data_IF_407721643566
#
_entry.id   IF_407721643566
#
_cell.length_a   1.000
_cell.length_b   1.000
_cell.length_c   1.000
_cell.angle_alpha   90.00
_cell.angle_beta   90.00
_cell.angle_gamma   90.00
#
_symmetry.space_group_name_H-M   'P 1'
#
loop_
_entity.id
_entity.type
_entity.pdbx_description
1 polymer ?
#
# COMPACT_ATOMS: atom_id res chain seq x y z
N UNK A 1 -14.35 -56.00 -63.58
CA UNK A 1 -12.96 -55.11 -62.93
C UNK A 1 -13.57 -54.95 -61.17
N UNK A 2 -12.92 -55.49 -60.23
CA UNK A 2 -13.04 -55.42 -58.80
C UNK A 2 -12.25 -54.39 -57.90
N UNK A 3 -12.75 -53.63 -57.37
CA UNK A 3 -11.77 -53.51 -55.85
C UNK A 3 -10.26 -52.66 -55.79
N UNK A 4 -10.37 -51.40 -55.60
CA UNK A 4 -9.58 -50.78 -53.82
C UNK A 4 -8.50 -51.19 -53.69
N UNK A 5 -7.49 -49.72 -53.30
CA UNK A 5 -6.77 -49.15 -51.99
C UNK A 5 -6.12 -48.58 -52.47
N UNK A 6 -6.00 -47.29 -51.78
CA UNK A 6 -5.68 -46.58 -50.88
C UNK A 6 -4.04 -46.24 -50.59
N UNK A 7 -3.63 -45.13 -51.02
CA UNK A 7 -2.04 -44.95 -50.66
C UNK A 7 -2.01 -43.96 -49.31
N UNK A 8 -1.32 -44.25 -48.82
CA UNK A 8 -0.96 -43.65 -47.40
C UNK A 8 0.55 -42.33 -47.47
N UNK A 9 0.14 -41.06 -47.35
CA UNK A 9 1.10 -40.93 -47.03
C UNK A 9 1.31 -40.36 -45.41
N UNK A 10 2.45 -40.66 -44.72
CA UNK A 10 2.48 -40.31 -43.89
C UNK A 10 2.86 -39.27 -42.50
N UNK A 11 2.09 -38.85 -42.11
CA UNK A 11 1.91 -37.94 -41.11
C UNK A 11 3.08 -37.73 -40.12
N UNK A 12 3.75 -36.55 -40.28
CA UNK A 12 5.24 -35.62 -39.51
C UNK A 12 3.66 -34.50 -38.76
N UNK A 13 3.11 -35.51 -37.58
CA UNK A 13 2.36 -33.68 -36.88
C UNK A 13 3.63 -33.93 -35.27
N UNK A 14 4.21 -32.87 -35.18
CA UNK A 14 5.14 -32.43 -34.22
C UNK A 14 4.30 -32.15 -32.86
N UNK A 15 4.07 -32.64 -31.82
CA UNK A 15 2.98 -32.36 -30.83
C UNK A 15 3.58 -31.48 -29.64
N UNK A 16 3.41 -30.16 -30.28
CA UNK A 16 3.54 -28.89 -29.34
C UNK A 16 2.42 -29.06 -28.33
N UNK A 17 3.00 -29.57 -27.11
CA UNK A 17 2.33 -29.36 -25.88
C UNK A 17 2.25 -27.89 -25.67
N UNK A 18 0.87 -27.20 -26.08
CA UNK A 18 0.48 -25.79 -25.48
C UNK A 18 0.04 -26.23 -23.86
N UNK A 19 1.12 -26.16 -23.01
CA UNK A 19 1.07 -25.30 -21.47
C UNK A 19 -0.10 -24.33 -22.00
N UNK A 20 -1.31 -24.53 -21.82
CA UNK A 20 -2.13 -23.48 -21.03
C UNK A 20 -2.21 -23.24 -19.55
N UNK A 21 -0.58 -22.56 -19.31
CA UNK A 21 -1.01 -21.41 -18.18
C UNK A 21 -2.39 -21.23 -18.15
N UNK A 22 -3.05 -21.45 -17.32
CA UNK A 22 -4.36 -20.74 -16.80
C UNK A 22 -4.01 -19.43 -15.99
N UNK A 23 -3.93 -18.09 -16.47
CA UNK A 23 -3.10 -17.08 -15.84
C UNK A 23 -5.17 -17.05 -15.05
N UNK A 24 -5.51 -17.50 -13.59
CA UNK A 24 -6.23 -17.12 -12.94
C UNK A 24 -5.71 -15.17 -13.06
N UNK A 25 -6.37 -14.48 -14.19
CA UNK A 25 -6.73 -13.13 -13.62
C UNK A 25 -7.09 -13.07 -12.08
N UNK A 26 -6.20 -12.62 -10.86
CA UNK A 26 -6.95 -12.19 -9.86
C UNK A 26 -7.43 -10.74 -10.61
N UNK A 27 -8.95 -10.90 -10.47
CA UNK A 27 -9.94 -9.86 -10.95
C UNK A 27 -9.92 -8.76 -9.72
N UNK A 28 -9.45 -7.30 -10.37
CA UNK A 28 -9.63 -6.40 -9.30
C UNK A 28 -10.82 -5.34 -8.82
N UNK A 29 -11.59 -5.38 -7.42
CA UNK A 29 -12.71 -4.56 -8.33
C UNK A 29 -13.00 -3.35 -9.26
N UNK A 30 -14.04 -2.77 -10.00
CA UNK A 30 -14.05 -2.06 -11.00
C UNK A 30 -13.90 -0.38 -9.59
N UNK A 31 -13.22 0.26 -9.97
CA UNK A 31 -12.91 1.75 -9.17
C UNK A 31 -13.08 2.77 -10.13
N UNK A 32 -13.42 3.86 -10.29
CA UNK A 32 -13.36 4.85 -11.29
C UNK A 32 -11.93 5.82 -9.66
N UNK A 33 -11.20 6.31 -10.92
CA UNK A 33 -10.07 7.09 -10.19
C UNK A 33 -10.13 8.54 -10.51
N UNK A 34 -10.42 9.00 -9.43
CA UNK A 34 -9.95 10.66 -9.85
C UNK A 34 -8.85 11.30 -10.29
N UNK A 35 -8.75 12.63 -11.00
CA UNK A 35 -7.47 13.04 -11.42
C UNK A 35 -6.42 13.10 -10.43
N UNK A 36 -5.43 13.02 -10.31
CA UNK A 36 -4.37 13.17 -9.07
C UNK A 36 -3.93 14.21 -9.36
N UNK A 37 -3.95 14.89 -7.82
CA UNK A 37 -3.40 16.15 -7.52
C UNK A 37 -2.16 16.12 -6.33
N UNK A 38 -1.71 17.25 -5.83
CA UNK A 38 -0.49 17.12 -4.98
C UNK A 38 -1.80 18.16 -3.91
N UNK A 39 -1.08 16.91 -3.07
CA UNK A 39 -1.96 17.52 -1.21
C UNK A 39 -1.97 18.99 -1.01
N UNK A 40 -2.54 19.66 -1.04
CA UNK A 40 -2.95 21.20 -0.71
C UNK A 40 -2.11 21.03 0.53
N UNK A 41 -1.79 22.85 0.85
CA UNK A 41 -0.65 23.11 1.96
C UNK A 41 -0.17 21.91 2.62
N UNK A 42 0.12 21.09 2.12
CA UNK A 42 0.78 19.80 2.78
C UNK A 42 2.67 20.09 2.53
N UNK A 43 2.85 19.94 0.86
CA UNK A 43 3.90 20.40 0.22
C UNK A 43 4.32 21.29 0.79
N UNK A 44 5.38 21.51 0.47
CA UNK A 44 6.43 22.88 0.74
C UNK A 44 8.04 22.84 -1.04
N UNK A 45 8.54 24.02 -0.23
CA UNK A 45 9.83 24.08 -1.66
C UNK A 45 10.80 22.96 -1.63
N UNK A 46 10.69 22.21 -0.28
CA UNK A 46 11.55 20.87 -0.03
C UNK A 46 11.06 19.48 -0.40
N UNK A 47 11.81 18.86 -0.28
CA UNK A 47 11.64 17.36 -0.30
C UNK A 47 10.40 16.91 0.19
N UNK A 48 9.15 16.32 0.13
CA UNK A 48 8.00 15.58 0.86
C UNK A 48 7.59 14.62 0.57
N UNK A 49 7.89 13.51 0.96
CA UNK A 49 7.72 12.19 0.54
C UNK A 49 7.16 11.17 1.52
N UNK A 50 7.12 10.17 1.58
CA UNK A 50 6.38 8.55 2.20
C UNK A 50 4.84 8.92 2.95
N UNK A 51 4.16 10.05 2.57
CA UNK A 51 2.56 9.89 3.10
C UNK A 51 2.13 8.61 4.20
N UNK A 52 1.74 8.82 5.20
CA UNK A 52 1.18 7.72 6.37
C UNK A 52 -0.05 8.57 6.44
N UNK A 53 -1.36 7.81 6.06
CA UNK A 53 -2.41 8.25 6.29
C UNK A 53 -3.12 7.33 7.95
N UNK A 54 -3.45 8.32 8.67
CA UNK A 54 -3.92 7.25 10.22
C UNK A 54 -4.90 6.65 9.48
N UNK A 55 -5.23 5.30 10.54
CA UNK A 55 -6.76 4.78 9.87
C UNK A 55 -7.89 5.64 10.24
N UNK A 56 -8.18 6.60 10.87
CA UNK A 56 -9.15 7.10 11.29
C UNK A 56 -9.03 8.48 10.16
N UNK A 57 -8.26 8.89 8.91
CA UNK A 57 -8.48 9.93 8.24
C UNK A 57 -7.83 10.81 8.76
N UNK A 58 -7.32 11.22 10.23
CA UNK A 58 -7.14 12.32 10.63
C UNK A 58 -5.83 13.05 11.01
N UNK A 59 -4.79 11.90 10.62
CA UNK A 59 -3.31 12.66 11.04
C UNK A 59 -2.65 12.22 9.92
N UNK A 60 -1.87 12.88 8.88
CA UNK A 60 -1.32 12.21 7.79
C UNK A 60 0.03 12.65 8.05
N UNK A 61 0.91 11.74 8.32
CA UNK A 61 2.71 11.81 8.71
C UNK A 61 3.12 11.92 7.32
N UNK A 62 4.60 12.47 7.18
CA UNK A 62 5.70 12.62 6.05
C UNK A 62 6.89 12.79 6.27
N UNK A 63 7.20 12.44 5.34
CA UNK A 63 8.89 12.72 5.73
C UNK A 63 9.40 14.14 4.66
N UNK A 64 9.93 15.08 5.21
CA UNK A 64 10.30 16.24 4.66
C UNK A 64 11.51 16.85 5.34
N UNK A 65 11.98 17.55 4.62
CA UNK A 65 13.49 18.17 4.73
C UNK A 65 13.84 20.20 5.17
N UNK A 66 12.29 20.81 5.24
CA UNK A 66 12.03 21.60 5.06
C UNK A 66 12.26 22.67 6.32
N UNK A 67 13.38 22.12 7.57
CA UNK A 67 13.47 22.34 8.48
C UNK A 67 15.14 22.88 8.40
N UNK A 68 15.50 22.09 8.38
CA UNK A 68 17.16 21.13 9.13
C UNK A 68 18.22 20.57 7.66
N UNK A 69 17.53 20.54 6.53
CA UNK A 69 18.12 20.14 5.19
C UNK A 69 18.00 18.62 5.26
N UNK A 70 17.77 18.11 6.89
CA UNK A 70 17.55 16.81 6.69
C UNK A 70 16.51 16.05 7.35
N UNK A 71 15.72 14.94 6.66
CA UNK A 71 14.75 14.18 6.66
C UNK A 71 14.33 14.41 8.28
N UNK A 72 13.44 15.24 8.30
CA UNK A 72 12.46 14.75 9.55
C UNK A 72 11.07 14.38 9.60
N UNK A 73 10.32 13.65 10.61
CA UNK A 73 8.63 13.42 9.87
C UNK A 73 8.03 14.75 10.73
N UNK A 74 6.89 14.73 9.76
CA UNK A 74 5.84 16.12 9.83
C UNK A 74 4.29 15.59 10.15
N UNK A 75 3.88 16.26 10.54
CA UNK A 75 2.40 15.90 10.56
C UNK A 75 1.28 17.08 10.58
N UNK A 76 0.39 16.80 9.82
CA UNK A 76 -0.80 17.79 9.54
C UNK A 76 -1.72 16.63 9.69
N UNK A 77 -2.66 17.32 10.86
CA UNK A 77 -3.96 17.42 11.36
C UNK A 77 -5.17 18.13 11.02
N UNK A 78 -6.28 17.48 10.89
CA UNK A 78 -7.51 18.19 10.16
C UNK A 78 -8.72 17.01 11.30
N UNK A 79 -10.06 18.19 11.56
CA UNK A 79 -10.63 17.82 12.62
C UNK A 79 -11.64 16.79 11.99
N UNK A 80 -11.76 16.74 10.74
CA UNK A 80 -12.60 15.54 9.57
C UNK A 80 -12.37 15.21 8.75
N UNK A 81 -12.44 14.47 7.95
CA UNK A 81 -12.02 13.63 6.75
C UNK A 81 -12.92 14.59 5.84
N UNK A 82 -13.50 15.91 5.95
CA UNK A 82 -13.97 16.57 4.80
C UNK A 82 -13.43 18.21 5.44
N UNK A 83 -12.44 18.31 5.94
CA UNK A 83 -11.59 19.35 6.15
C UNK A 83 -10.47 19.09 5.40
N UNK A 84 -9.79 20.19 4.49
CA UNK A 84 -8.42 20.71 3.94
C UNK A 84 -7.86 20.25 5.42
N UNK A 85 -6.24 19.61 4.86
CA UNK A 85 -5.29 19.31 5.67
C UNK A 85 -4.61 21.05 5.74
N UNK A 86 -4.15 21.43 7.17
CA UNK A 86 -4.08 22.22 7.57
C UNK A 86 -2.33 22.18 6.98
N UNK A 87 -1.32 23.34 7.85
CA UNK A 87 -0.05 23.57 7.53
C UNK A 87 0.71 22.75 8.26
N UNK A 88 1.22 21.58 8.62
CA UNK A 88 2.02 20.24 9.01
C UNK A 88 2.92 20.70 10.23
N UNK A 89 3.11 20.26 11.28
CA UNK A 89 4.02 20.91 12.29
C UNK A 89 5.26 19.04 12.55
N UNK A 90 6.86 19.70 13.05
CA UNK A 90 6.85 18.35 12.90
C UNK A 90 6.83 17.45 14.43
N UNK A 91 6.83 16.56 14.34
CA UNK A 91 5.97 15.33 15.55
C UNK A 91 7.10 16.09 16.87
N UNK A 92 5.94 16.02 17.37
CA UNK A 92 6.42 16.49 19.27
C UNK A 92 7.19 14.87 19.83
N UNK A 93 8.32 14.94 19.69
CA UNK A 93 9.36 14.10 20.34
C UNK A 93 9.70 14.84 21.77
N UNK A 94 10.10 13.61 22.79
CA UNK A 94 10.47 14.07 24.15
C UNK A 94 11.86 14.66 23.79
N UNK A 95 12.42 14.51 22.71
CA UNK A 95 13.90 14.28 22.63
C UNK A 95 14.44 15.25 21.22
N UNK A 96 15.00 16.43 20.69
CA UNK A 96 15.48 15.92 19.56
C UNK A 96 16.04 15.10 18.77
N UNK A 97 15.85 14.90 17.50
CA UNK A 97 16.61 13.32 16.89
C UNK A 97 18.00 13.71 16.57
N UNK A 98 18.73 12.64 16.71
CA UNK A 98 20.30 12.93 16.57
C UNK A 98 20.54 12.62 14.83
N UNK A 99 19.56 11.62 14.10
CA UNK A 99 19.38 11.20 12.79
C UNK A 99 18.32 11.82 12.28
N UNK A 100 18.53 11.34 10.89
CA UNK A 100 17.63 11.49 10.04
C UNK A 100 16.03 10.78 10.68
N UNK A 101 14.59 11.11 10.05
CA UNK A 101 13.41 10.06 10.38
C UNK A 101 12.90 10.41 9.16
N UNK A 102 12.57 8.58 8.18
CA UNK A 102 12.07 9.16 7.23
C UNK A 102 11.07 7.85 7.32
N UNK A 103 10.06 7.30 6.17
CA UNK A 103 8.94 6.29 5.92
C UNK A 103 8.36 6.05 7.08
N UNK A 104 7.95 7.00 7.50
CA UNK A 104 7.00 6.66 8.33
C UNK A 104 5.94 5.82 8.28
N UNK A 105 5.76 5.12 9.27
CA UNK A 105 4.52 4.08 9.73
C UNK A 105 4.10 3.66 10.84
N UNK A 106 2.77 3.95 10.96
CA UNK A 106 1.98 4.31 12.09
C UNK A 106 1.01 2.78 11.70
N UNK A 107 0.72 1.97 13.05
CA UNK A 107 0.14 1.81 13.92
C UNK A 107 -1.28 1.83 13.72
N UNK A 108 -2.49 0.87 13.29
CA UNK A 108 -3.95 0.73 13.23
C UNK A 108 -4.89 1.69 14.03
N UNK A 109 -4.12 1.38 15.38
CA UNK A 109 -4.54 2.08 16.78
C UNK A 109 -3.81 3.80 17.10
N UNK A 110 -3.01 3.70 16.48
CA UNK A 110 -2.12 5.31 16.51
C UNK A 110 -0.83 5.17 17.19
N UNK A 111 -1.15 4.03 18.05
CA UNK A 111 -0.12 3.98 19.59
C UNK A 111 1.48 3.93 19.27
N UNK A 112 1.89 3.01 18.01
CA UNK A 112 3.25 3.53 17.80
C UNK A 112 3.46 3.72 16.09
N UNK A 113 4.42 4.65 16.18
CA UNK A 113 5.08 4.93 14.78
C UNK A 113 6.38 4.64 14.72
N UNK A 114 6.21 3.67 13.42
CA UNK A 114 7.75 3.09 13.13
C UNK A 114 8.33 4.32 11.98
N UNK A 115 10.10 4.15 11.77
CA UNK A 115 10.32 5.12 10.72
C UNK A 115 12.03 4.37 10.42
N UNK A 116 12.53 4.90 9.81
CA UNK A 116 14.22 4.82 9.52
C UNK A 116 14.63 6.08 10.00
N UNK A 117 15.70 5.32 10.16
CA UNK A 117 16.86 6.83 10.69
C UNK A 117 17.77 7.07 9.62
N UNK A 118 17.43 6.87 8.52
CA UNK A 118 17.89 7.75 7.62
C UNK A 118 18.70 6.68 6.06
N UNK A 119 19.79 7.34 5.44
CA UNK A 119 20.70 6.71 5.06
C UNK A 119 22.07 6.90 5.09
N UNK A 120 23.18 5.95 4.54
CA UNK A 120 25.14 5.42 4.64
C UNK A 120 25.14 7.29 5.03
N UNK A 121 25.51 7.02 6.40
CA UNK A 121 26.11 8.31 7.22
C UNK A 121 25.34 9.15 7.72
N UNK A 122 24.21 9.04 7.87
CA UNK A 122 23.34 9.68 8.84
C UNK A 122 22.64 8.85 9.83
N UNK A 123 22.88 7.69 9.93
CA UNK A 123 22.35 6.68 11.30
C UNK A 123 22.58 7.38 12.61
N UNK A 124 21.89 6.74 13.17
CA UNK A 124 21.90 6.77 14.89
C UNK A 124 23.47 5.92 15.42
N UNK A 125 24.35 6.66 16.12
CA UNK A 125 25.15 5.87 16.89
C UNK A 125 24.79 5.05 17.77
N UNK A 126 23.35 5.07 18.26
CA UNK A 126 22.90 3.73 19.08
C UNK A 126 22.23 2.77 18.73
N UNK A 127 22.16 2.72 16.90
CA UNK A 127 21.99 1.95 16.35
C UNK A 127 22.61 0.81 15.88
N UNK A 128 22.87 0.07 15.09
CA UNK A 128 23.39 -1.05 14.75
C UNK A 128 24.06 -1.09 13.32
N UNK A 129 23.51 -0.20 12.44
CA UNK A 129 24.07 -0.52 10.79
C UNK A 129 24.18 1.16 10.35
N UNK A 130 23.61 0.96 8.94
CA UNK A 130 24.03 2.58 8.23
C UNK A 130 22.47 3.24 7.94
N UNK A 131 21.78 2.16 8.36
CA UNK A 131 19.94 2.77 8.49
C UNK A 131 19.32 1.87 9.19
N UNK A 132 18.79 2.17 10.43
CA UNK A 132 17.72 1.27 11.56
C UNK A 132 16.37 1.37 11.59
N UNK A 133 15.38 0.30 11.79
CA UNK A 133 14.31 0.54 12.01
C UNK A 133 14.15 1.07 13.30
N UNK A 134 13.33 2.09 13.96
CA UNK A 134 12.78 2.62 15.02
C UNK A 134 11.26 3.23 15.54
N UNK A 135 11.15 2.68 16.90
CA UNK A 135 9.19 2.72 16.56
C UNK A 135 9.38 4.13 18.21
N UNK A 136 8.68 4.95 17.74
CA UNK A 136 7.97 5.47 18.62
C UNK A 136 6.77 5.47 19.07
N UNK A 137 6.14 5.81 20.45
CA UNK A 137 5.26 5.28 21.29
C UNK A 137 4.46 6.22 22.37
N UNK A 138 3.40 5.89 22.17
CA UNK A 138 2.44 7.09 22.68
C UNK A 138 1.48 6.54 23.65
N UNK A 139 1.21 7.07 24.89
CA UNK A 139 -0.18 6.67 25.53
C UNK A 139 -1.72 6.85 25.10
N UNK A 140 -1.84 7.79 23.93
CA UNK A 140 -2.98 8.18 23.81
C UNK A 140 -2.96 9.23 21.99
N UNK A 141 -3.57 8.72 21.28
CA UNK A 141 -3.32 9.62 20.07
C UNK A 141 -3.13 10.97 20.41
N UNK A 142 -3.49 11.73 21.68
CA UNK A 142 -3.57 13.10 22.14
C UNK A 142 -2.16 12.96 22.53
N UNK A 143 -1.60 12.64 23.36
CA UNK A 143 0.13 12.61 23.94
C UNK A 143 1.15 12.40 22.54
N UNK A 144 2.11 13.33 23.47
CA UNK A 144 3.32 13.50 22.67
C UNK A 144 3.84 11.99 22.76
N UNK A 145 5.25 11.92 21.78
CA UNK A 145 5.17 10.69 21.51
C UNK A 145 6.63 10.77 22.29
N UNK A 146 6.78 9.24 22.96
CA UNK A 146 7.84 9.12 23.73
C UNK A 146 9.27 9.03 22.81
N UNK A 147 10.43 8.98 23.85
CA UNK A 147 11.68 9.05 23.16
C UNK A 147 12.04 7.70 22.24
N UNK A 148 12.28 7.99 20.78
CA UNK A 148 12.72 6.72 20.10
C UNK A 148 13.32 5.38 20.59
N UNK A 149 13.08 4.58 20.04
CA UNK A 149 13.43 2.81 20.73
C UNK A 149 13.77 2.05 19.32
N UNK A 150 15.02 1.57 19.28
CA UNK A 150 15.46 0.92 18.47
C UNK A 150 14.58 -0.75 18.09
N UNK A 151 14.44 -1.02 17.31
CA UNK A 151 13.89 -2.38 17.19
C UNK A 151 14.82 -3.77 17.79
N UNK A 152 16.00 -3.11 17.51
CA UNK A 152 16.81 -4.41 17.98
C UNK A 152 17.77 -5.23 16.98
N UNK A 153 18.87 -5.97 17.39
CA UNK A 153 19.41 -6.80 16.31
C UNK A 153 18.45 -7.74 15.71
N UNK A 154 17.03 -8.05 15.86
CA UNK A 154 16.75 -9.42 15.07
C UNK A 154 16.33 -8.56 13.93
N UNK A 155 15.71 -7.31 13.85
CA UNK A 155 14.91 -6.26 12.75
C UNK A 155 16.55 -5.94 12.53
N UNK A 156 17.13 -4.70 13.45
CA UNK A 156 18.52 -4.28 12.16
C UNK A 156 19.74 -4.85 12.74
N UNK A 157 20.25 -5.23 11.08
CA UNK A 157 21.57 -5.91 11.11
C UNK A 157 22.73 -4.41 10.85
N UNK A 158 23.80 -4.69 10.34
CA UNK A 158 25.22 -4.32 10.10
C UNK A 158 25.04 -3.32 8.34
N UNK A 159 23.38 -3.60 7.98
CA UNK A 159 23.38 -3.00 7.01
C UNK A 159 22.33 -2.43 7.16
N UNK A 160 21.57 -2.08 6.22
CA UNK A 160 20.48 -0.94 5.83
C UNK A 160 19.31 -1.65 6.13
N UNK A 161 18.34 -0.93 6.83
CA UNK A 161 16.86 -1.63 6.80
C UNK A 161 16.00 -0.44 6.93
N UNK A 162 15.26 -0.38 6.21
CA UNK A 162 14.22 0.55 5.49
C UNK A 162 13.33 0.73 5.44
N UNK A 163 11.64 1.56 4.86
CA UNK A 163 11.04 1.68 4.65
C UNK A 163 9.82 0.42 5.49
N UNK A 164 9.76 0.91 6.87
CA UNK A 164 8.73 0.03 7.31
C UNK A 164 7.23 0.42 7.17
N UNK A 165 6.48 -1.11 7.59
CA UNK A 165 5.14 -1.22 7.01
C UNK A 165 4.52 -1.77 8.16
N UNK A 166 4.15 -1.63 8.97
CA UNK A 166 3.32 -2.37 9.96
C UNK A 166 1.57 -3.02 9.60
N UNK A 167 1.67 -3.82 9.70
CA UNK A 167 -0.26 -4.53 9.82
C UNK A 167 -0.69 -3.90 10.77
N UNK A 168 -2.55 -3.92 10.23
CA UNK A 168 -3.75 -3.59 11.09
C UNK A 168 -4.01 -4.19 12.43
N UNK A 169 -3.28 -5.52 12.96
CA UNK A 169 -3.36 -6.11 13.94
C UNK A 169 -2.01 -5.96 14.60
N UNK A 170 -1.05 -5.23 14.07
CA UNK A 170 0.42 -5.10 14.62
C UNK A 170 1.20 -6.16 14.86
N UNK A 171 1.12 -7.60 14.05
CA UNK A 171 2.03 -8.78 14.36
C UNK A 171 2.71 -8.87 13.06
N UNK A 172 2.77 -8.02 11.95
CA UNK A 172 3.29 -8.48 10.77
C UNK A 172 4.22 -7.15 10.69
N UNK A 173 5.63 -7.13 10.48
CA UNK A 173 5.96 -5.90 10.08
C UNK A 173 6.94 -6.06 8.36
N UNK A 174 6.30 -5.80 7.71
CA UNK A 174 7.32 -5.60 6.53
C UNK A 174 8.34 -4.29 5.78
N UNK A 175 9.45 -4.90 5.72
CA UNK A 175 10.19 -3.81 5.51
C UNK A 175 11.37 -3.78 4.73
N UNK A 176 12.24 -3.36 4.07
CA UNK A 176 13.20 -3.36 2.99
C UNK A 176 14.43 -3.95 3.88
N UNK A 177 15.47 -4.78 3.34
CA UNK A 177 16.58 -5.12 3.79
C UNK A 177 17.64 -5.38 2.84
N UNK A 178 18.57 -4.45 2.97
CA UNK A 178 19.61 -4.83 1.84
C UNK A 178 20.85 -5.59 2.23
N UNK A 179 20.76 -6.80 3.02
CA UNK A 179 21.52 -7.56 3.58
C UNK A 179 22.42 -8.40 2.66
N UNK A 180 23.60 -8.46 2.36
CA UNK A 180 24.52 -9.05 1.32
C UNK A 180 24.21 -10.27 1.21
N UNK A 181 23.25 -11.01 1.49
CA UNK A 181 23.19 -12.58 0.98
C UNK A 181 21.92 -12.86 0.50
N UNK A 182 21.02 -12.01 0.41
CA UNK A 182 20.02 -12.05 -0.21
C UNK A 182 19.71 -11.58 -1.70
N UNK A 183 19.38 -12.18 -3.05
CA UNK A 183 19.98 -12.86 -3.84
C UNK A 183 20.03 -11.28 -4.69
N UNK A 184 19.90 -10.25 -4.16
CA UNK A 184 19.31 -8.96 -4.55
C UNK A 184 19.96 -7.93 -3.39
N UNK A 185 20.12 -6.73 -3.93
CA UNK A 185 20.56 -5.65 -3.00
C UNK A 185 19.59 -5.17 -2.36
N UNK A 186 18.07 -5.13 -2.38
CA UNK A 186 16.95 -4.38 -1.81
C UNK A 186 16.23 -5.55 -1.58
N UNK A 187 15.71 -6.63 -1.13
CA UNK A 187 14.26 -7.34 -0.73
C UNK A 187 12.96 -6.67 0.52
N UNK A 188 12.33 -6.60 0.11
CA UNK A 188 11.22 -7.04 1.07
C UNK A 188 11.21 -7.64 1.32
N UNK A 189 11.86 -7.89 3.11
CA UNK A 189 11.33 -9.07 4.19
C UNK A 189 10.21 -9.16 5.59
N UNK A 190 9.82 -10.25 5.71
CA UNK A 190 8.57 -9.30 6.87
C UNK A 190 9.20 -10.59 8.05
N UNK A 191 8.69 -9.94 9.13
CA UNK A 191 8.87 -10.22 10.58
C UNK A 191 7.48 -10.44 11.29
N UNK A 192 7.40 -11.40 11.88
CA UNK A 192 6.23 -11.35 13.13
C UNK A 192 6.48 -11.74 14.34
N UNK A 193 5.49 -11.17 15.57
CA UNK A 193 5.59 -10.92 16.73
C UNK A 193 3.99 -12.16 17.45
N UNK A 194 4.19 -12.60 18.36
CA UNK A 194 2.75 -13.13 18.81
C UNK A 194 1.90 -12.33 19.75
N UNK A 195 2.55 -10.99 19.67
CA UNK A 195 1.38 -10.33 20.35
C UNK A 195 2.13 -9.04 20.69
N UNK A 196 1.50 -7.85 20.46
CA UNK A 196 2.64 -6.50 20.63
C UNK A 196 3.64 -6.41 21.29
N UNK A 197 3.81 -6.69 22.75
CA UNK A 197 4.37 -7.05 23.64
C UNK A 197 5.54 -7.98 23.39
N UNK A 198 4.94 -9.28 22.56
CA UNK A 198 6.37 -10.14 22.22
C UNK A 198 7.26 -9.21 21.56
N UNK A 199 8.77 -10.32 21.67
CA UNK A 199 9.58 -9.65 20.23
C UNK A 199 9.73 -9.98 19.04
N UNK A 200 9.81 -9.23 18.34
CA UNK A 200 9.97 -9.60 16.92
C UNK A 200 10.49 -11.40 16.42
N UNK A 201 9.90 -11.92 15.70
CA UNK A 201 10.37 -13.08 15.23
C UNK A 201 12.08 -13.21 14.22
N UNK A 202 12.12 -14.05 13.66
CA UNK A 202 13.47 -13.95 13.01
C UNK A 202 13.36 -13.26 11.39
N UNK A 203 13.42 -12.17 10.86
CA UNK A 203 12.61 -12.08 9.20
C UNK A 203 12.70 -13.34 8.36
N UNK A 204 11.63 -13.39 7.44
CA UNK A 204 11.81 -13.67 5.87
C UNK A 204 11.53 -13.10 5.13
N UNK A 205 12.27 -13.31 3.98
CA UNK A 205 11.71 -12.97 2.42
C UNK A 205 10.84 -13.70 2.13
N UNK A 206 9.88 -12.23 1.06
CA UNK A 206 9.19 -12.95 0.44
C UNK A 206 9.23 -13.63 -1.08
N UNK A 207 8.48 -14.25 -1.44
CA UNK A 207 8.57 -15.47 -2.67
C UNK A 207 8.89 -14.49 -3.75
N UNK A 208 9.27 -14.71 -5.44
CA UNK A 208 9.68 -13.94 -5.88
C UNK A 208 8.75 -13.57 -6.77
N UNK A 209 7.11 -12.97 -6.56
CA UNK A 209 6.41 -12.36 -7.01
C UNK A 209 6.21 -11.05 -6.36
N UNK A 210 7.14 -11.04 -5.12
CA UNK A 210 7.23 -9.47 -4.85
C UNK A 210 8.49 -9.34 -5.18
N UNK A 211 9.90 -10.24 -4.66
CA UNK A 211 10.91 -9.77 -4.72
C UNK A 211 11.81 -10.07 -5.76
N UNK A 212 11.82 -9.56 -6.75
CA UNK A 212 12.57 -10.05 -8.66
C UNK A 212 13.61 -9.57 -8.29
N UNK A 213 14.17 -9.75 -9.77
CA UNK A 213 15.52 -9.10 -10.36
C UNK A 213 16.11 -8.03 -9.65
N UNK A 214 14.59 -6.82 -10.06
CA UNK A 214 14.93 -5.51 -9.46
C UNK A 214 15.31 -5.05 -7.94
N UNK A 215 14.96 -4.27 -7.55
CA UNK A 215 15.28 -3.59 -6.61
C UNK A 215 13.32 -3.21 -6.05
N UNK A 216 13.13 -3.83 -4.74
CA UNK A 216 11.44 -3.86 -4.20
C UNK A 216 11.65 -2.37 -2.55
N UNK A 217 10.97 -1.89 -2.86
CA UNK A 217 11.16 -0.87 -1.87
C UNK A 217 9.41 -0.51 -1.32
N UNK A 218 9.16 0.94 -0.31
CA UNK A 218 8.07 1.00 0.22
C UNK A 218 7.08 0.42 0.31
N UNK A 219 7.03 -0.90 1.04
CA UNK A 219 5.60 -1.87 1.57
C UNK A 219 5.06 -0.82 2.00
N UNK A 220 3.44 -0.94 1.41
CA UNK A 220 2.79 -0.67 2.28
C UNK A 220 1.33 -2.24 2.46
N UNK A 221 0.87 -2.53 3.22
CA UNK A 221 -0.07 -3.71 3.06
C UNK A 221 -1.51 -3.12 3.13
N UNK A 222 -2.57 -3.67 2.90
CA UNK A 222 -4.11 -3.25 3.26
C UNK A 222 -4.27 -3.60 4.54
N UNK A 223 -5.56 -3.09 5.18
CA UNK A 223 -5.88 -3.66 6.63
C UNK A 223 -6.05 -4.62 6.56
N UNK A 224 -6.81 -5.26 5.14
CA UNK A 224 -7.01 -6.89 5.54
C UNK A 224 -5.69 -7.91 4.93
N UNK A 225 -4.97 -7.25 4.99
CA UNK A 225 -3.48 -7.94 4.92
C UNK A 225 -3.59 -8.72 3.74
N UNK A 226 -4.43 -8.59 2.40
CA UNK A 226 -4.31 -9.12 1.38
C UNK A 226 -3.56 -8.78 0.30
N UNK A 227 -3.51 -7.34 0.44
CA UNK A 227 -2.76 -6.63 -1.05
C UNK A 227 -1.68 -6.19 -0.17
N UNK A 228 -0.57 -5.97 -1.23
CA UNK A 228 0.82 -5.67 -0.59
C UNK A 228 1.16 -4.48 -2.36
N UNK A 229 1.24 -3.54 -1.30
CA UNK A 229 1.35 -2.34 -2.15
C UNK A 229 2.96 -2.28 -2.24
N UNK A 230 3.77 -2.06 -3.56
CA UNK A 230 5.75 -1.57 -3.64
C UNK A 230 5.99 -0.82 -4.46
N UNK A 231 6.91 0.26 -4.31
CA UNK A 231 7.72 0.26 -5.53
C UNK A 231 8.85 -0.75 -6.05
N UNK A 232 8.67 -0.55 -7.58
CA UNK A 232 10.14 -1.60 -8.05
C UNK A 232 10.56 -0.22 -8.88
N UNK A 233 12.35 -0.36 -9.23
CA UNK A 233 12.78 0.26 -10.34
C UNK A 233 14.03 0.59 -9.50
N UNK A 234 14.81 1.37 -10.95
CA UNK A 234 16.18 1.97 -10.63
C UNK A 234 15.95 3.29 -9.98
N UNK A 235 16.32 4.55 -10.93
CA UNK A 235 15.95 5.67 -10.64
C UNK A 235 14.57 6.04 -10.82
N UNK A 236 13.55 5.04 -11.88
CA UNK A 236 12.47 5.81 -11.97
C UNK A 236 11.11 4.59 -11.20
N UNK A 237 11.07 5.03 -10.02
CA UNK A 237 10.33 3.56 -9.43
C UNK A 237 9.34 3.97 -9.64
N UNK A 238 8.10 2.29 -9.89
CA UNK A 238 6.30 3.13 -10.14
C UNK A 238 6.23 1.73 -8.92
N UNK A 239 4.84 1.95 -8.90
CA UNK A 239 4.04 1.18 -7.66
C UNK A 239 3.39 -0.20 -8.51
N UNK A 240 3.84 -1.19 -7.72
CA UNK A 240 3.02 -2.14 -7.96
C UNK A 240 2.38 -2.58 -7.14
N UNK A 241 1.41 -3.64 -7.29
CA UNK A 241 0.13 -4.52 -5.82
C UNK A 241 0.26 -5.83 -6.32
N UNK A 242 0.52 -6.35 -5.40
CA UNK A 242 0.76 -7.88 -5.60
C UNK A 242 -0.20 -8.05 -4.22
N UNK A 243 -1.54 -9.54 -4.38
CA UNK A 243 -2.32 -10.15 -4.14
C UNK A 243 -1.76 -11.03 -3.01
N UNK A 244 -2.78 -11.46 -1.84
CA UNK A 244 -2.79 -13.02 -1.71
C UNK A 244 -4.38 -13.66 -1.47
N UNK A 245 -5.36 -14.97 -1.53
CA UNK A 245 -6.05 -15.07 -0.86
C UNK A 245 -6.50 -15.28 0.21
N UNK A 246 -5.37 -15.62 1.50
CA UNK A 246 -5.37 -15.51 2.90
C UNK A 246 -3.99 -14.98 3.35
N UNK A 247 -3.82 -14.35 4.41
CA UNK A 247 -3.26 -13.94 5.70
C UNK A 247 -1.84 -15.32 4.94
N UNK A 248 -2.20 -16.54 5.31
CA UNK A 248 -1.08 -17.74 5.18
C UNK A 248 -0.51 -17.80 3.63
N UNK A 249 -1.66 -17.30 2.52
CA UNK A 249 -1.25 -18.11 1.23
C UNK A 249 0.08 -16.82 0.88
N UNK A 250 1.05 -17.24 -0.31
CA UNK A 250 2.13 -16.58 -0.82
C UNK A 250 1.53 -15.72 -1.30
N UNK A 251 2.02 -14.38 -2.02
CA UNK A 251 1.88 -13.21 -2.86
C UNK A 251 2.19 -13.95 -4.15
N UNK A 252 0.65 -13.52 -4.73
CA UNK A 252 0.05 -13.29 -6.01
C UNK A 252 1.25 -12.60 -7.25
N UNK A 253 1.51 -12.78 -8.46
CA UNK A 253 2.40 -11.86 -9.47
C UNK A 253 1.95 -10.53 -9.04
N UNK A 254 3.08 -9.66 -9.23
CA UNK A 254 2.69 -8.16 -9.14
C UNK A 254 1.80 -7.83 -10.42
N UNK A 255 0.97 -6.85 -10.25
CA UNK A 255 0.73 -5.58 -11.17
C UNK A 255 1.19 -4.52 -11.80
N UNK A 256 1.00 -3.39 -12.07
CA UNK A 256 1.24 -2.24 -11.90
C UNK A 256 0.25 -1.43 -11.91
N UNK A 257 0.25 -0.89 -11.06
CA UNK A 257 -1.07 0.18 -10.61
C UNK A 257 -1.29 1.60 -11.19
N UNK A 258 -2.22 1.56 -11.88
CA UNK A 258 -2.63 2.73 -12.44
C UNK A 258 -3.84 3.25 -11.59
N UNK A 259 -4.04 4.38 -11.71
CA UNK A 259 -3.55 5.47 -12.10
C UNK A 259 -2.08 6.10 -11.30
N UNK A 260 -2.04 5.63 -10.02
CA UNK A 260 -0.82 6.55 -9.52
C UNK A 260 0.68 6.98 -10.14
N UNK A 261 0.74 5.18 -11.00
CA UNK A 261 1.97 5.58 -11.80
C UNK A 261 1.66 6.86 -12.79
N UNK A 262 2.77 7.94 -12.64
CA UNK A 262 2.70 9.08 -13.86
C UNK A 262 4.15 9.14 -14.98
N UNK A 263 4.35 10.10 -14.87
CA UNK A 263 5.62 10.33 -15.41
C UNK A 263 6.59 10.81 -14.17
N UNK A 264 8.02 9.97 -14.48
CA UNK A 264 8.84 9.92 -13.38
C UNK A 264 8.73 8.92 -12.66
N UNK A 265 9.32 9.28 -11.03
CA UNK A 265 9.04 8.31 -10.00
C UNK A 265 7.92 8.33 -9.27
N UNK A 266 7.51 7.21 -8.84
CA UNK A 266 6.05 7.03 -8.29
C UNK A 266 6.56 5.87 -7.02
N UNK A 267 5.95 6.41 -5.98
CA UNK A 267 6.29 5.11 -4.68
C UNK A 267 5.42 5.95 -3.44
N UNK A 268 5.70 4.88 -2.18
CA UNK A 268 5.23 5.26 -0.82
C UNK A 268 3.40 5.48 -1.03
N UNK A 269 3.25 4.34 -1.36
CA UNK A 269 1.61 4.84 -1.10
C UNK A 269 0.94 4.25 0.28
N UNK A 270 -0.06 5.08 0.36
CA UNK A 270 -0.96 4.71 1.60
C UNK A 270 -2.42 5.19 1.52
N UNK A 271 -3.17 4.24 2.55
CA UNK A 271 -4.72 4.30 1.31
C UNK A 271 -5.55 4.81 3.08
N UNK A 272 -6.45 5.76 2.82
CA UNK A 272 -7.66 6.18 3.72
C UNK A 272 -8.88 5.74 3.78
N UNK A 273 -9.30 4.62 3.75
CA UNK A 273 -11.00 4.02 3.79
C UNK A 273 -11.81 4.94 4.25
N UNK A 274 -11.38 5.83 5.14
CA UNK A 274 -12.53 7.11 5.79
C UNK A 274 -13.10 7.57 4.62
N UNK A 275 -12.39 8.30 3.66
CA UNK A 275 -12.54 8.86 2.11
C UNK A 275 -12.16 8.36 1.46
N UNK A 276 -11.91 7.29 1.13
CA UNK A 276 -11.42 6.66 -0.05
C UNK A 276 -10.49 7.89 -0.87
N UNK A 277 -9.95 7.65 -0.41
CA UNK A 277 -8.23 8.36 -0.64
C UNK A 277 -6.79 7.51 -0.64
N UNK A 278 -6.05 7.76 -1.76
CA UNK A 278 -4.77 7.13 -1.60
C UNK A 278 -3.94 8.61 -1.63
N UNK A 279 -2.94 8.60 -0.97
CA UNK A 279 -1.71 9.26 -1.06
C UNK A 279 -0.90 8.52 -1.39
N UNK A 280 0.17 9.17 -2.07
CA UNK A 280 1.21 8.98 -2.45
C UNK A 280 2.51 9.70 -3.09
N UNK A 281 3.85 9.39 -3.17
CA UNK A 281 5.02 9.94 -3.74
C UNK A 281 5.33 10.09 -5.35
N UNK A 282 5.47 11.69 -5.61
CA UNK A 282 5.63 11.74 -7.21
C UNK A 282 6.92 12.73 -7.08
N UNK A 283 7.98 12.54 -7.85
CA UNK A 283 8.80 13.39 -8.54
C UNK A 283 9.68 13.15 -9.54
N UNK A 284 10.44 13.55 -10.24
CA UNK A 284 11.24 13.56 -11.64
C UNK A 284 12.21 12.54 -11.41
N UNK A 285 12.85 11.80 -10.35
CA UNK A 285 13.17 10.40 -10.24
C UNK A 285 14.03 10.17 -9.13
N UNK A 286 14.43 9.02 -8.10
CA UNK A 286 14.79 9.07 -6.86
C UNK A 286 16.17 9.79 -6.22
N UNK A 287 16.77 10.49 -7.24
CA UNK A 287 18.35 11.21 -6.70
C UNK A 287 17.98 12.65 -7.31
N UNK A 288 16.62 13.30 -7.10
CA UNK A 288 16.32 14.42 -7.55
C UNK A 288 15.73 15.30 -6.56
N UNK A 289 15.14 14.34 -5.51
CA UNK A 289 15.32 14.85 -4.17
C UNK A 289 13.86 16.17 -4.00
N UNK A 290 13.24 16.14 -5.55
CA UNK A 290 12.28 17.45 -5.67
C UNK A 290 10.57 16.18 -5.56
N UNK A 291 10.61 16.04 -4.38
CA UNK A 291 9.28 14.82 -4.17
C UNK A 291 8.39 16.30 -3.54
N UNK A 292 6.81 15.59 -4.03
CA UNK A 292 6.11 15.97 -3.69
C UNK A 292 4.70 14.85 -2.87
N UNK A 293 3.90 15.36 -2.19
CA UNK A 293 3.12 14.44 -1.98
C UNK A 293 1.88 14.70 -2.76
N UNK A 294 1.01 13.64 -3.30
CA UNK A 294 -0.12 13.77 -4.24
C UNK A 294 -1.27 12.59 -3.38
N UNK A 295 -2.40 12.96 -3.80
CA UNK A 295 -3.56 12.53 -4.09
C UNK A 295 -4.59 11.72 -4.93
N UNK A 296 -5.31 10.95 -4.47
CA UNK A 296 -5.90 10.50 -5.79
C UNK A 296 -7.45 10.08 -5.01
N UNK A 297 -8.61 10.04 -5.65
CA UNK A 297 -9.79 10.00 -4.90
C UNK A 297 -10.02 8.43 -5.75
N UNK A 298 -10.47 7.63 -4.79
CA UNK A 298 -11.11 6.46 -5.66
C UNK A 298 -12.42 6.43 -5.12
N UNK A 299 -13.52 5.96 -6.08
CA UNK A 299 -14.50 6.12 -6.21
C UNK A 299 -14.89 4.35 -6.55
N UNK A 300 -15.62 3.46 -5.26
CA UNK A 300 -15.66 2.25 -6.21
C UNK A 300 -17.19 2.65 -7.27
N UNK A 301 -17.38 1.18 -8.22
CA UNK A 301 -18.15 1.30 -9.44
C UNK A 301 -19.52 0.49 -8.65
N UNK A 302 -20.98 1.13 -8.26
CA UNK A 302 -21.80 0.53 -7.49
C UNK A 302 -23.34 0.38 -8.56
N UNK A 303 -22.95 0.88 -9.53
CA UNK A 303 -23.83 0.88 -10.75
C UNK A 303 -23.72 -0.83 -11.26
N UNK A 304 -24.21 -1.62 -10.99
CA UNK A 304 -23.95 -2.76 -11.43
C UNK A 304 -24.45 -3.57 -12.77
N UNK A 305 -25.57 -2.89 -13.04
CA UNK A 305 -26.05 -3.41 -13.78
C UNK A 305 -26.05 -1.95 -15.10
N UNK A 306 -25.46 -0.99 -15.00
CA UNK A 306 -25.29 -0.19 -16.09
C UNK A 306 -26.81 0.41 -16.76
N UNK A 307 -27.68 1.10 -15.28
CA UNK A 307 -29.02 1.43 -15.89
C UNK A 307 -28.78 3.09 -15.39
N UNK A 308 -27.91 3.39 -14.84
CA UNK A 308 -27.56 4.55 -14.63
C UNK A 308 -28.30 5.15 -13.44
N UNK A 309 -29.05 3.88 -12.18
CA UNK A 309 -29.24 4.34 -10.71
C UNK A 309 -28.56 3.61 -9.77
N UNK A 310 -28.54 3.64 -8.59
CA UNK A 310 -28.29 2.70 -7.97
C UNK A 310 -28.70 2.60 -6.61
N UNK A 311 -29.51 1.07 -7.29
CA UNK A 311 -31.24 0.57 -6.29
C UNK A 311 -31.29 -1.20 -5.95
N UNK A 312 -32.10 -1.60 -5.89
CA UNK A 312 -32.62 -2.82 -5.54
C UNK A 312 -31.89 -3.61 -6.55
N UNK A 313 -32.01 -3.67 -7.81
CA UNK A 313 -31.25 -3.76 -9.08
C UNK A 313 -29.78 -4.11 -8.67
N UNK A 314 -28.96 -3.31 -8.23
CA UNK A 314 -27.45 -3.96 -8.09
C UNK A 314 -27.28 -4.60 -6.84
N UNK A 315 -28.21 -4.68 -5.88
CA UNK A 315 -28.25 -5.58 -4.84
C UNK A 315 -28.49 -7.22 -5.31
N UNK A 316 -29.38 -7.08 -6.32
CA UNK A 316 -29.33 -8.13 -6.72
C UNK A 316 -28.29 -9.13 -8.05
N UNK A 317 -27.48 -8.15 -8.41
CA UNK A 317 -26.42 -8.55 -9.22
C UNK A 317 -25.48 -8.51 -8.14
N UNK A 318 -25.20 -7.74 -7.33
CA UNK A 318 -24.49 -8.13 -6.34
C UNK A 318 -24.45 -10.07 -5.82
N UNK A 319 -25.67 -9.75 -5.21
CA UNK A 319 -26.25 -11.15 -4.37
C UNK A 319 -25.95 -12.45 -5.20
N UNK A 320 -26.57 -12.22 -6.83
CA UNK A 320 -25.94 -13.43 -8.16
C UNK A 320 -24.88 -13.62 -8.05
N UNK A 321 -23.87 -12.86 -7.69
CA UNK A 321 -22.41 -13.00 -7.49
C UNK A 321 -21.77 -13.32 -6.02
N UNK A 322 -22.58 -13.53 -5.76
CA UNK A 322 -21.95 -14.13 -4.25
C UNK A 322 -20.93 -15.40 -3.78
N UNK A 323 -19.68 -15.06 -2.77
CA UNK A 323 -18.72 -15.93 -2.88
C UNK A 323 -17.51 -15.75 -3.91
N UNK A 324 -16.41 -16.52 -3.65
CA UNK A 324 -15.08 -16.20 -4.44
C UNK A 324 -15.83 -15.94 -6.54
N UNK A 325 -14.85 -14.74 -6.70
CA UNK A 325 -15.55 -15.13 -7.89
C UNK A 325 -13.84 -14.37 -8.60
N UNK A 326 -14.44 -13.94 -9.74
CA UNK A 326 -13.16 -13.62 -11.12
C UNK A 326 -13.61 -12.32 -11.75
N UNK A 327 -14.66 -11.86 -11.20
CA UNK A 327 -15.47 -11.01 -11.85
C UNK A 327 -15.47 -9.70 -11.30
N UNK A 328 -14.50 -9.27 -11.04
CA UNK A 328 -14.02 -7.75 -11.06
C UNK A 328 -15.12 -6.78 -10.44
N UNK A 329 -15.90 -7.04 -11.30
CA UNK A 329 -17.24 -5.39 -11.21
C UNK A 329 -17.86 -5.57 -9.81
N UNK A 330 -17.93 -6.75 -9.43
CA UNK A 330 -19.29 -7.21 -7.96
C UNK A 330 -18.52 -7.32 -6.51
N UNK A 331 -16.58 -7.15 -7.15
CA UNK A 331 -15.56 -7.72 -5.61
C UNK A 331 -15.30 -5.98 -4.87
N UNK A 332 -16.53 -5.35 -4.62
CA UNK A 332 -16.13 -3.60 -4.50
C UNK A 332 -15.47 -3.28 -3.19
N UNK A 333 -15.42 -4.19 -2.22
CA UNK A 333 -14.88 -4.19 -1.10
C UNK A 333 -13.91 -5.62 -0.50
N UNK A 334 -12.71 -5.38 -0.34
CA UNK A 334 -12.06 -4.33 0.58
C UNK A 334 -11.96 -3.26 -0.13
N UNK A 335 -12.21 -1.61 -0.28
CA UNK A 335 -11.44 -0.56 -1.00
C UNK A 335 -9.85 -0.57 -1.05
N UNK A 336 -9.23 -0.53 -1.91
CA UNK A 336 -9.58 -0.23 -3.66
C UNK A 336 -9.39 -1.23 -4.32
N UNK A 337 -9.52 -2.72 -4.38
CA UNK A 337 -9.42 -3.59 -5.17
C UNK A 337 -9.84 -4.92 -4.91
N UNK A 338 -10.79 -4.88 -3.85
CA UNK A 338 -11.47 -6.24 -3.22
C UNK A 338 -10.84 -7.45 -3.16
N UNK A 339 -11.58 -8.34 -2.81
CA UNK A 339 -10.44 -9.66 -1.98
C UNK A 339 -10.60 -10.65 -2.69
N UNK A 340 -11.43 -10.91 -3.72
CA UNK A 340 -11.93 -11.88 -4.76
C UNK A 340 -13.00 -12.65 -4.05
N UNK A 341 -13.16 -12.02 -3.29
CA UNK A 341 -14.98 -12.44 -2.65
C UNK A 341 -16.05 -11.57 -2.70
N UNK A 342 -16.90 -11.95 -3.47
CA UNK A 342 -18.27 -10.91 -3.52
C UNK A 342 -18.94 -11.67 -1.70
N UNK A 343 -19.34 -10.45 -1.13
CA UNK A 343 -19.85 -10.97 0.91
C UNK A 343 -20.34 -9.49 0.94
N UNK A 344 -20.39 -9.74 2.43
CA UNK A 344 -20.86 -8.97 3.44
C UNK A 344 -20.53 -7.56 3.34
N UNK A 345 -18.94 -7.37 2.96
CA UNK A 345 -18.38 -6.43 3.03
C UNK A 345 -18.48 -5.28 1.71
N UNK A 346 -18.67 -6.09 0.64
CA UNK A 346 -19.00 -5.19 -0.70
C UNK A 346 -20.53 -4.82 -0.39
N UNK A 347 -21.33 -5.71 0.03
CA UNK A 347 -23.15 -5.17 0.12
C UNK A 347 -23.31 -3.88 0.75
N UNK A 348 -22.18 -3.65 1.76
CA UNK A 348 -22.36 -2.68 3.04
C UNK A 348 -21.56 -1.51 1.88
N UNK A 349 -20.27 -1.69 1.05
CA UNK A 349 -19.99 -0.53 0.35
C UNK A 349 -21.48 -0.22 -0.51
N UNK A 350 -22.14 -0.98 -1.44
CA UNK A 350 -23.45 -1.13 -2.16
C UNK A 350 -24.43 -0.06 -1.37
N UNK A 351 -24.95 -0.70 -0.15
CA UNK A 351 -25.68 -0.31 0.54
C UNK A 351 -25.67 1.53 0.98
N UNK A 352 -24.44 1.96 1.20
CA UNK A 352 -23.76 3.12 1.95
C UNK A 352 -24.03 4.17 0.93
N UNK A 353 -23.81 4.12 -0.78
CA UNK A 353 -24.03 4.35 -1.95
C UNK A 353 -25.30 4.66 -2.26
N UNK A 354 -26.40 3.55 -1.79
CA UNK A 354 -27.58 3.66 -1.99
C UNK A 354 -28.38 4.63 -1.62
N UNK A 355 -28.17 5.07 0.52
CA UNK A 355 -28.82 5.83 0.88
C UNK A 355 -28.28 7.27 0.66
N UNK A 356 -26.67 7.55 0.33
CA UNK A 356 -26.59 8.52 -0.10
C UNK A 356 -27.81 9.82 -1.14
N UNK A 357 -28.08 8.58 -2.23
CA UNK A 357 -29.21 9.16 -3.25
C UNK A 357 -30.17 9.95 -2.94
N UNK A 358 -31.09 9.25 -1.41
CA UNK A 358 -32.21 9.27 -1.10
C UNK A 358 -32.04 10.51 -0.25
N UNK A 359 -30.82 10.93 0.40
CA UNK A 359 -30.60 12.45 1.14
C UNK A 359 -30.69 13.51 -0.25
N UNK A 360 -30.11 13.34 -1.50
CA UNK A 360 -29.93 14.17 -2.63
C UNK A 360 -31.43 14.69 -3.28
N UNK A 361 -32.41 13.61 -2.73
CA UNK A 361 -34.05 14.28 -3.83
C UNK A 361 -34.56 15.04 -2.81
N UNK A 362 -34.42 14.86 -1.42
CA UNK A 362 -34.79 15.48 0.03
C UNK A 362 -34.69 17.19 -0.46
N UNK A 363 -33.10 17.43 -0.60
CA UNK A 363 -32.86 18.81 -0.37
C UNK A 363 -32.83 19.37 -1.53
N UNK A 364 -33.51 18.96 -2.59
CA UNK A 364 -33.95 19.76 -4.37
C UNK A 364 -35.95 19.57 -4.42
N UNK A 365 -36.51 19.51 -3.38
CA UNK A 365 -38.07 18.88 -3.34
C UNK A 365 -38.73 19.99 -2.16
N UNK A 366 -38.11 20.77 -1.79
CA UNK A 366 -38.62 21.97 -0.71
C UNK A 366 -38.73 23.62 -1.44
#
# INVERSE_FOLDING_TARGET
>A
MKNTRVSNTSVLMSRAIICMLLFCQVTRADFIFGEPEMVPNVNSIASDSAPQISRNGLELYFSSTRDTGMNRIWVSKRLTTKDAWPAPTPIDTSVDPVSEQVFPSLSADGLELYYADGTVGTADPAGYGDSDIWVLTRASISDPWNAPQNLGSVINTSSEENSPCISADGLELYYVSNVPNYYHNSEIVMTTRASKHDPWGKPVTLNSNVNDLFYEYNPFLSTDGLSLFFSSGLSLQQVYVASRPTTEDTWTSWQFFTPVNGFGTTHNVSYSAEDSTIYFTQGSNVFALDFNIWQVKVTPVVDLNDDGAVDTFDVFELLGNWGPTDKSLYDIAPMPFGDGVVNGEDLIVLAEHMIIYEQSIDVNGL
#
